data_IF_366893158313
#
_entry.id   IF_366893158313
#
_cell.length_a   1.000
_cell.length_b   1.000
_cell.length_c   1.000
_cell.angle_alpha   90.00
_cell.angle_beta   90.00
_cell.angle_gamma   90.00
#
_symmetry.space_group_name_H-M   'P 1'
#
loop_
_entity.id
_entity.type
_entity.pdbx_description
1 polymer ?
#
# COMPACT_ATOMS: atom_id res chain seq x y z
N UNK A 1 -12.15 -13.30 2.88
CA UNK A 1 -13.33 -13.04 3.21
C UNK A 1 -14.14 -11.85 2.02
N UNK A 2 -15.15 -12.61 1.38
CA UNK A 2 -16.11 -11.87 1.12
C UNK A 2 -16.60 -10.83 1.84
N UNK A 3 -16.57 -9.71 1.50
CA UNK A 3 -17.21 -8.23 2.01
C UNK A 3 -18.53 -7.71 1.11
N UNK A 4 -19.21 -6.62 1.59
CA UNK A 4 -20.65 -6.37 0.70
C UNK A 4 -20.97 -5.26 1.02
N UNK A 5 -21.05 -4.32 0.44
CA UNK A 5 -20.94 -2.85 0.56
C UNK A 5 -22.44 -2.32 -0.45
N UNK A 6 -23.03 -1.26 0.11
CA UNK A 6 -24.27 -1.05 -0.50
C UNK A 6 -23.62 0.76 -0.87
N UNK A 7 -23.54 0.67 -2.52
CA UNK A 7 -22.82 2.06 -3.02
C UNK A 7 -23.93 3.30 -3.51
N UNK A 8 -23.49 3.84 -3.88
CA UNK A 8 -24.40 4.97 -4.91
C UNK A 8 -23.76 4.81 -6.18
N UNK A 9 -24.11 5.34 -7.40
CA UNK A 9 -23.77 5.17 -9.01
C UNK A 9 -24.30 6.33 -9.21
N UNK A 10 -23.79 6.95 -10.70
CA UNK A 10 -24.68 8.06 -11.17
C UNK A 10 -24.22 7.80 -12.82
N UNK A 11 -24.40 8.30 -13.51
CA UNK A 11 -24.48 8.59 -15.12
C UNK A 11 -24.22 10.09 -15.44
N UNK A 12 -23.12 10.29 -16.50
CA UNK A 12 -22.66 11.37 -16.46
C UNK A 12 -22.69 12.26 -17.74
N UNK A 13 -23.88 11.74 -18.27
CA UNK A 13 -24.96 12.75 -18.83
C UNK A 13 -26.30 12.89 -18.61
N UNK A 14 -26.35 12.96 -17.37
CA UNK A 14 -27.48 13.64 -16.15
C UNK A 14 -26.88 15.32 -16.23
N UNK A 15 -27.14 15.94 -17.70
CA UNK A 15 -26.58 17.29 -17.17
C UNK A 15 -27.80 18.21 -16.35
N UNK A 16 -26.97 18.93 -15.73
CA UNK A 16 -27.77 19.94 -14.46
C UNK A 16 -28.15 19.07 -13.36
N UNK A 17 -27.26 19.26 -12.11
CA UNK A 17 -27.43 19.87 -11.14
C UNK A 17 -28.46 18.58 -9.84
N UNK A 18 -29.21 17.93 -10.71
CA UNK A 18 -30.24 16.85 -9.67
C UNK A 18 -29.83 15.16 -10.26
N UNK A 19 -28.61 15.16 -10.55
CA UNK A 19 -27.90 13.73 -11.15
C UNK A 19 -28.50 12.37 -10.26
N UNK A 20 -29.70 11.94 -10.14
CA UNK A 20 -30.04 11.45 -9.19
C UNK A 20 -29.13 10.30 -9.26
N UNK A 21 -28.61 9.74 -8.01
CA UNK A 21 -28.00 8.80 -7.27
C UNK A 21 -28.43 7.67 -7.28
N UNK A 22 -28.43 6.41 -8.17
CA UNK A 22 -29.10 5.03 -8.42
C UNK A 22 -27.97 4.50 -7.20
N UNK A 23 -29.08 3.43 -6.14
CA UNK A 23 -28.23 2.51 -5.69
C UNK A 23 -27.48 1.26 -6.42
N UNK A 24 -26.44 0.82 -5.54
CA UNK A 24 -25.50 -0.10 -6.72
C UNK A 24 -24.81 -0.80 -5.38
N UNK A 25 -24.56 -2.38 -5.68
CA UNK A 25 -23.93 -3.04 -4.59
C UNK A 25 -22.40 -3.23 -4.77
N UNK A 26 -21.32 -2.55 -4.26
CA UNK A 26 -20.02 -3.48 -4.53
C UNK A 26 -19.33 -4.74 -3.40
N UNK A 27 -18.95 -5.38 -4.06
CA UNK A 27 -18.53 -6.60 -3.43
C UNK A 27 -17.01 -7.02 -3.88
N UNK A 28 -16.36 -7.02 -2.44
CA UNK A 28 -14.87 -7.13 -2.83
C UNK A 28 -14.23 -8.41 -2.35
N UNK A 29 -13.32 -9.00 -2.19
CA UNK A 29 -12.22 -10.02 -1.62
C UNK A 29 -11.09 -9.84 -1.61
N UNK A 30 -10.05 -9.92 -0.49
CA UNK A 30 -8.72 -9.90 -0.64
C UNK A 30 -8.08 -11.08 -0.73
N UNK A 31 -7.34 -11.55 -1.63
CA UNK A 31 -6.53 -12.97 -1.93
C UNK A 31 -4.91 -12.79 -2.36
N UNK A 32 -4.43 -14.08 -1.84
CA UNK A 32 -3.11 -13.72 -2.01
C UNK A 32 -2.40 -13.44 -3.46
N UNK A 33 -1.34 -13.38 -3.43
CA UNK A 33 -0.83 -13.02 -5.02
C UNK A 33 -1.41 -13.44 -6.37
N UNK A 34 -2.33 -11.44 -6.36
CA UNK A 34 -2.87 -11.21 -7.26
C UNK A 34 -4.53 -11.33 -7.66
N UNK A 35 -4.84 -11.78 -6.38
CA UNK A 35 -6.31 -12.62 -6.32
C UNK A 35 -7.36 -11.67 -5.57
N UNK A 36 -6.69 -10.29 -5.51
CA UNK A 36 -7.92 -9.83 -5.08
C UNK A 36 -9.30 -9.84 -6.39
N UNK A 37 -10.02 -9.38 -5.46
CA UNK A 37 -11.90 -9.34 -6.68
C UNK A 37 -12.21 -8.38 -6.01
N UNK A 38 -13.44 -7.65 -7.72
CA UNK A 38 -14.06 -6.49 -7.32
C UNK A 38 -15.26 -6.92 -8.10
N UNK A 39 -16.27 -6.55 -7.74
CA UNK A 39 -17.71 -6.79 -8.38
C UNK A 39 -18.33 -5.95 -7.76
N UNK A 40 -19.12 -5.06 -9.19
CA UNK A 40 -20.09 -4.13 -8.95
C UNK A 40 -21.07 -4.39 -9.69
N UNK A 41 -22.44 -4.49 -8.72
CA UNK A 41 -23.65 -4.82 -9.45
C UNK A 41 -24.70 -3.20 -9.43
N UNK A 42 -25.31 -2.84 -10.78
CA UNK A 42 -26.09 -1.70 -10.93
C UNK A 42 -26.95 -1.53 -11.66
N UNK A 43 -27.66 -0.87 -12.24
CA UNK A 43 -28.13 -0.74 -13.72
C UNK A 43 -27.42 -1.09 -15.14
N UNK A 44 -26.08 -0.98 -14.56
CA UNK A 44 -25.07 -1.62 -16.18
C UNK A 44 -25.42 -3.25 -16.34
N UNK A 45 -25.92 -4.15 -15.09
CA UNK A 45 -25.65 -5.00 -14.98
C UNK A 45 -24.63 -5.56 -13.76
N UNK A 46 -23.35 -6.61 -14.52
CA UNK A 46 -22.38 -6.58 -13.43
C UNK A 46 -20.99 -6.39 -14.23
N UNK A 47 -20.48 -5.63 -13.54
CA UNK A 47 -18.95 -5.57 -13.71
C UNK A 47 -17.79 -6.37 -12.72
N UNK A 48 -16.78 -6.82 -13.24
CA UNK A 48 -16.22 -7.75 -12.35
C UNK A 48 -14.46 -7.51 -13.23
N UNK A 49 -13.82 -7.50 -11.61
CA UNK A 49 -12.41 -7.71 -12.24
C UNK A 49 -11.55 -8.55 -10.85
N UNK A 50 -10.60 -8.91 -11.47
CA UNK A 50 -9.45 -9.48 -10.46
C UNK A 50 -8.00 -8.59 -10.99
N UNK A 51 -6.88 -8.11 -10.21
CA UNK A 51 -5.85 -7.77 -9.75
C UNK A 51 -5.12 -8.15 -8.81
N UNK A 52 -3.71 -7.14 -8.61
CA UNK A 52 -3.05 -7.35 -7.23
C UNK A 52 -3.72 -7.13 -6.06
N UNK A 53 -4.65 -6.03 -5.99
CA UNK A 53 -5.00 -5.29 -4.96
C UNK A 53 -6.65 -4.77 -5.55
N UNK A 54 -7.40 -4.77 -4.29
CA UNK A 54 -8.89 -4.31 -4.13
C UNK A 54 -8.96 -2.82 -5.19
N UNK A 55 -7.28 -2.20 -5.05
CA UNK A 55 -7.73 -0.57 -5.81
C UNK A 55 -7.68 -0.64 -7.08
N UNK A 56 -6.82 -2.05 -7.11
CA UNK A 56 -6.83 -2.02 -9.09
C UNK A 56 -7.57 -2.92 -9.78
N UNK A 57 -8.17 -3.82 -8.70
CA UNK A 57 -9.58 -3.92 -9.13
C UNK A 57 -10.53 -3.29 -9.41
N UNK A 58 -10.65 -2.45 -8.60
CA UNK A 58 -11.63 -1.36 -8.75
C UNK A 58 -11.48 -0.74 -10.01
N UNK A 59 -9.96 -0.33 -10.15
CA UNK A 59 -9.62 0.51 -11.41
C UNK A 59 -10.29 0.08 -12.54
N UNK A 60 -9.86 -1.29 -12.94
CA UNK A 60 -10.62 -1.97 -13.95
C UNK A 60 -11.96 -2.13 -14.18
N UNK A 61 -12.71 -2.66 -13.29
CA UNK A 61 -14.27 -2.47 -13.19
C UNK A 61 -14.54 -0.88 -13.66
N UNK A 62 -14.23 0.09 -13.32
CA UNK A 62 -14.15 1.33 -13.54
C UNK A 62 -14.02 2.28 -14.62
N UNK A 63 -12.73 1.61 -15.18
CA UNK A 63 -12.68 1.56 -16.97
C UNK A 63 -13.91 1.28 -17.71
N UNK A 64 -14.41 -0.03 -17.38
CA UNK A 64 -15.89 -0.91 -18.25
C UNK A 64 -17.02 -0.06 -18.06
N UNK A 65 -16.74 0.76 -16.28
CA UNK A 65 -18.05 1.28 -16.82
C UNK A 65 -18.15 2.90 -17.06
N UNK A 66 -16.94 3.26 -16.86
CA UNK A 66 -16.66 4.47 -17.44
C UNK A 66 -17.27 4.92 -18.77
N UNK A 67 -16.98 3.45 -19.80
CA UNK A 67 -16.89 3.66 -21.34
C UNK A 67 -18.81 3.76 -21.70
N UNK A 68 -19.32 3.34 -20.30
CA UNK A 68 -21.16 2.59 -20.44
C UNK A 68 -21.70 3.83 -19.66
N UNK A 69 -20.87 5.15 -19.51
CA UNK A 69 -21.14 6.11 -18.92
C UNK A 69 -21.28 6.13 -17.83
N UNK A 70 -21.26 5.22 -16.52
CA UNK A 70 -21.19 4.91 -15.48
C UNK A 70 -20.31 5.21 -14.30
N UNK A 71 -20.06 5.87 -13.27
CA UNK A 71 -19.41 6.85 -11.96
C UNK A 71 -20.19 5.79 -11.13
N UNK A 72 -19.37 5.36 -10.14
CA UNK A 72 -19.28 4.84 -8.65
C UNK A 72 -19.30 6.21 -7.67
N UNK A 73 -19.58 6.44 -6.84
CA UNK A 73 -19.87 7.58 -5.89
C UNK A 73 -19.15 6.95 -4.62
N UNK A 74 -17.52 6.29 -4.52
CA UNK A 74 -16.89 5.59 -3.54
C UNK A 74 -15.98 6.57 -3.31
N UNK A 75 -15.49 6.65 -2.22
CA UNK A 75 -14.06 7.24 -1.99
C UNK A 75 -12.77 6.86 -3.12
N UNK A 76 -12.57 5.57 -3.45
CA UNK A 76 -12.06 4.93 -4.34
C UNK A 76 -11.90 5.72 -6.02
N UNK A 77 -13.01 6.33 -5.99
CA UNK A 77 -13.42 7.17 -7.23
C UNK A 77 -13.05 8.31 -7.56
N UNK A 78 -13.18 9.19 -6.14
CA UNK A 78 -12.72 10.59 -6.09
C UNK A 78 -11.28 11.29 -6.75
N UNK A 79 -11.05 11.97 -7.48
CA UNK A 79 -10.33 12.91 -8.73
C UNK A 79 -9.41 13.19 -7.52
N UNK A 80 -9.32 13.66 -6.20
CA UNK A 80 -8.74 14.10 -5.48
C UNK A 80 -7.82 13.14 -4.61
N UNK A 81 -8.19 11.48 -4.90
CA UNK A 81 -7.19 10.63 -3.66
C UNK A 81 -6.28 10.03 -4.33
N UNK A 82 -5.39 9.77 -4.10
CA UNK A 82 -4.56 8.89 -4.54
C UNK A 82 -4.20 7.85 -3.92
N UNK A 83 -3.71 6.25 -4.19
CA UNK A 83 -3.57 5.27 -3.73
C UNK A 83 -2.02 5.05 -3.97
N UNK A 84 -1.48 5.00 -3.45
CA UNK A 84 0.06 4.82 -3.51
C UNK A 84 0.52 3.34 -2.94
N UNK A 85 1.51 2.97 -3.35
CA UNK A 85 2.06 1.66 -2.68
C UNK A 85 2.20 1.58 -1.47
N UNK A 86 2.48 2.81 -0.78
CA UNK A 86 3.02 1.90 0.69
C UNK A 86 1.31 1.73 1.21
N UNK A 87 0.12 1.93 0.67
CA UNK A 87 -0.80 2.21 1.28
C UNK A 87 -1.67 0.69 0.71
N UNK A 88 -1.26 0.74 -0.57
CA UNK A 88 -2.35 -0.68 -1.21
C UNK A 88 -1.68 -1.53 -1.08
N UNK A 89 -0.07 -2.27 -0.39
CA UNK A 89 0.24 -3.59 0.22
C UNK A 89 -0.22 -3.71 1.87
N UNK A 90 -0.95 -2.86 2.80
CA UNK A 90 -1.23 -3.05 3.82
C UNK A 90 -2.72 -2.86 3.97
N UNK A 91 -3.57 -2.27 3.32
CA UNK A 91 -4.79 -2.34 3.33
C UNK A 91 -5.64 -3.33 2.44
N UNK A 92 -4.43 -4.13 1.55
CA UNK A 92 -4.94 -4.66 0.26
C UNK A 92 -5.57 -4.06 -0.43
N UNK A 93 -5.27 -2.84 -0.55
CA UNK A 93 -6.24 -1.80 -1.92
C UNK A 93 -7.46 -1.47 -0.79
N UNK A 94 -7.48 -1.54 0.18
CA UNK A 94 -9.04 -0.99 0.99
C UNK A 94 -9.02 0.15 1.13
N UNK A 95 -7.85 0.89 1.29
CA UNK A 95 -7.54 2.87 1.48
C UNK A 95 -7.56 3.44 0.85
N UNK A 96 -7.65 4.54 0.63
CA UNK A 96 -6.93 5.49 -0.50
C UNK A 96 -6.93 7.07 0.36
N UNK A 97 -5.91 7.65 0.00
CA UNK A 97 -5.74 9.06 0.56
C UNK A 97 -5.57 10.20 -0.52
N UNK A 98 -6.21 10.79 0.83
CA UNK A 98 -6.37 12.77 0.43
C UNK A 98 -5.02 12.97 0.46
N UNK A 99 -3.96 13.32 -0.47
CA UNK A 99 -2.72 14.59 -0.19
C UNK A 99 -2.78 15.59 -0.01
N UNK A 100 -2.97 16.43 1.13
CA UNK A 100 -3.31 17.71 1.95
C UNK A 100 -1.92 18.18 2.50
N UNK A 101 -1.30 19.37 2.34
CA UNK A 101 -0.60 20.29 1.98
C UNK A 101 0.60 20.03 3.65
N UNK A 102 -0.12 19.16 4.52
CA UNK A 102 0.17 19.02 5.76
C UNK A 102 0.18 17.34 6.75
N UNK A 103 -0.86 16.94 6.29
CA UNK A 103 -1.93 15.96 6.55
C UNK A 103 -1.63 14.72 5.59
N UNK A 104 -2.18 13.14 6.23
CA UNK A 104 -2.65 12.70 4.49
C UNK A 104 -4.37 11.89 5.40
N UNK A 105 -5.15 12.40 4.82
CA UNK A 105 -6.32 11.40 5.56
C UNK A 105 -6.87 10.49 4.73
N UNK A 106 -6.99 9.65 5.27
CA UNK A 106 -7.15 8.18 4.88
C UNK A 106 -8.21 7.80 4.92
N UNK A 107 -9.14 6.94 3.67
CA UNK A 107 -10.12 7.29 3.29
C UNK A 107 -10.94 5.26 3.39
N UNK A 108 -11.60 5.00 3.56
CA UNK A 108 -12.25 3.14 2.90
C UNK A 108 -12.55 3.75 1.86
N UNK A 109 -11.97 2.94 0.82
CA UNK A 109 -12.07 2.54 -0.71
C UNK A 109 -13.26 2.88 -0.89
N UNK A 110 -14.46 2.05 -0.43
CA UNK A 110 -16.00 2.03 -0.89
C UNK A 110 -16.33 2.27 0.55
N UNK A 111 -16.19 3.70 0.57
CA UNK A 111 -16.99 4.71 1.77
C UNK A 111 -17.79 5.53 0.67
N UNK A 112 -18.96 6.18 1.07
CA UNK A 112 -19.17 7.12 0.05
C UNK A 112 -18.31 8.10 -0.22
N UNK A 113 -19.03 8.90 -1.34
CA UNK A 113 -18.37 9.80 -2.17
C UNK A 113 -19.06 10.63 -2.49
N UNK A 114 -19.29 11.92 -2.20
CA UNK A 114 -20.02 13.02 -3.00
C UNK A 114 -19.15 12.86 -4.97
N UNK A 115 -20.63 12.98 -5.43
CA UNK A 115 -20.84 12.58 -6.93
C UNK A 115 -20.10 13.64 -7.89
N UNK A 116 -19.57 15.18 -6.64
CA UNK A 116 -19.21 15.89 -7.75
C UNK A 116 -17.40 16.04 -7.50
N UNK A 117 -16.79 15.19 -6.56
CA UNK A 117 -15.42 14.93 -6.15
C UNK A 117 -14.91 13.44 -6.67
N UNK A 118 -15.87 12.63 -7.54
CA UNK A 118 -15.77 11.82 -8.59
C UNK A 118 -15.22 12.11 -9.84
N UNK A 119 -14.11 11.19 -10.18
CA UNK A 119 -13.68 11.48 -11.53
C UNK A 119 -13.34 10.44 -12.59
N UNK A 120 -12.72 10.06 -13.60
CA UNK A 120 -12.22 9.03 -14.36
C UNK A 120 -10.92 8.83 -13.78
N UNK A 121 -11.02 7.14 -14.00
CA UNK A 121 -9.56 6.34 -13.90
C UNK A 121 -8.34 7.23 -14.86
N UNK A 122 -8.74 7.94 -15.44
CA UNK A 122 -7.47 8.66 -16.37
C UNK A 122 -7.05 9.95 -15.48
N UNK A 123 -7.88 10.67 -15.01
CA UNK A 123 -7.69 11.61 -14.03
C UNK A 123 -6.88 11.60 -12.82
N UNK A 124 -7.32 10.50 -11.96
CA UNK A 124 -6.81 9.36 -10.98
C UNK A 124 -5.46 9.14 -11.27
N UNK A 125 -5.14 8.88 -12.67
CA UNK A 125 -4.03 8.19 -13.03
C UNK A 125 -2.79 9.32 -13.10
N UNK A 126 -3.47 10.09 -13.88
CA UNK A 126 -3.05 11.34 -13.71
C UNK A 126 -2.10 11.81 -12.03
N UNK A 127 -2.88 12.00 -11.31
CA UNK A 127 -2.82 13.14 -10.01
C UNK A 127 -2.13 12.19 -9.53
N UNK A 128 -2.03 10.39 -9.54
CA UNK A 128 -0.64 9.44 -9.33
C UNK A 128 0.17 9.67 -9.48
N UNK A 129 0.69 9.66 -10.86
CA UNK A 129 1.64 10.26 -11.75
C UNK A 129 2.36 11.18 -10.78
N UNK A 130 1.77 12.96 -10.60
CA UNK A 130 1.96 14.02 -10.27
C UNK A 130 2.69 13.60 -9.00
N UNK A 131 1.93 12.64 -8.06
CA UNK A 131 2.64 12.61 -6.47
C UNK A 131 3.06 11.24 -6.44
N UNK A 132 3.35 10.43 -7.62
CA UNK A 132 4.76 9.78 -7.36
C UNK A 132 6.12 9.92 -7.09
N UNK A 133 6.83 9.65 -5.99
CA UNK A 133 8.11 9.82 -5.86
C UNK A 133 9.18 9.70 -6.47
N UNK A 134 9.77 10.31 -7.58
CA UNK A 134 10.90 10.15 -8.27
C UNK A 134 11.44 8.91 -9.14
N UNK A 135 10.00 8.61 -9.89
CA UNK A 135 10.59 7.59 -10.89
C UNK A 135 11.56 8.64 -12.09
N UNK A 136 11.30 9.70 -12.26
CA UNK A 136 11.01 10.48 -13.58
C UNK A 136 12.96 10.62 -13.33
N UNK A 137 13.73 11.20 -12.61
CA UNK A 137 15.34 11.43 -12.74
C UNK A 137 15.81 10.32 -13.56
N UNK A 138 16.58 10.67 -14.66
CA UNK A 138 17.43 9.43 -14.80
C UNK A 138 18.58 9.31 -13.73
N UNK A 139 19.01 7.74 -13.28
CA UNK A 139 20.42 8.39 -12.78
C UNK A 139 21.32 8.23 -13.68
N UNK A 140 22.38 9.05 -12.80
CA UNK A 140 23.20 9.73 -13.43
C UNK A 140 24.58 8.72 -14.02
N UNK A 141 24.80 8.94 -15.59
CA UNK A 141 25.40 8.16 -16.21
C UNK A 141 27.29 8.19 -15.30
N UNK A 142 27.69 6.91 -14.80
CA UNK A 142 28.98 6.81 -13.81
C UNK A 142 29.75 6.29 -15.23
N UNK A 143 31.36 6.90 -14.93
CA UNK A 143 32.09 6.41 -15.53
C UNK A 143 32.25 4.43 -15.80
N UNK A 144 31.78 3.67 -14.94
CA UNK A 144 31.65 2.53 -14.96
C UNK A 144 30.49 2.23 -16.09
N UNK A 145 29.46 2.68 -16.19
CA UNK A 145 28.51 2.67 -16.98
C UNK A 145 28.92 3.02 -18.62
N UNK A 146 29.96 4.15 -18.58
CA UNK A 146 30.26 4.22 -20.10
C UNK A 146 31.42 3.62 -20.07
N UNK A 147 32.32 2.59 -19.69
CA UNK A 147 33.16 1.62 -19.54
C UNK A 147 32.48 0.22 -20.05
N UNK A 148 30.74 -0.06 -19.55
CA UNK A 148 29.69 -0.92 -19.95
C UNK A 148 29.18 -0.59 -21.58
N UNK A 149 29.26 0.38 -21.66
CA UNK A 149 28.65 0.56 -23.09
C UNK A 149 29.45 0.60 -23.65
N UNK A 150 30.69 0.99 -23.66
CA UNK A 150 31.71 0.31 -24.64
C UNK A 150 32.24 -0.84 -25.19
N UNK A 151 31.97 -2.03 -24.14
CA UNK A 151 32.65 -2.78 -24.39
C UNK A 151 31.17 -3.41 -24.71
N UNK A 152 29.66 -3.45 -25.01
CA UNK A 152 28.38 -3.73 -25.40
C UNK A 152 28.05 -2.74 -26.45
N UNK A 153 28.32 -2.26 -27.39
CA UNK A 153 27.72 -1.17 -28.43
C UNK A 153 26.37 -2.45 -28.86
N UNK A 154 25.43 -1.14 -29.57
CA UNK A 154 24.11 -1.79 -30.05
C UNK A 154 23.68 -2.74 -29.42
N UNK A 155 23.28 -2.44 -27.90
CA UNK A 155 22.80 -2.42 -26.90
C UNK A 155 21.96 -1.48 -26.13
N UNK A 156 21.36 -2.18 -25.12
CA UNK A 156 20.60 -1.83 -23.74
C UNK A 156 21.46 -1.64 -22.98
N UNK A 157 21.74 -0.26 -21.94
CA UNK A 157 21.86 -0.56 -20.24
C UNK A 157 20.82 -0.11 -19.71
N UNK A 158 20.10 -1.46 -18.66
CA UNK A 158 19.40 -0.93 -17.88
C UNK A 158 19.91 -0.59 -16.53
N UNK A 159 18.83 0.48 -15.93
CA UNK A 159 18.75 0.53 -14.74
C UNK A 159 17.85 -0.12 -13.53
N UNK A 160 18.50 -0.84 -13.16
CA UNK A 160 17.91 -1.55 -11.61
C UNK A 160 17.54 -0.84 -10.62
N UNK A 161 16.23 -1.30 -9.71
CA UNK A 161 16.16 -0.72 -8.16
C UNK A 161 17.11 -1.09 -7.40
N UNK A 162 17.99 -0.49 -6.60
CA UNK A 162 18.94 -0.72 -5.62
C UNK A 162 18.44 -1.87 -4.48
N UNK A 163 17.21 -2.09 -4.45
CA UNK A 163 16.72 -2.98 -3.91
C UNK A 163 17.26 -4.81 -4.42
N UNK A 164 17.67 -4.68 -5.81
CA UNK A 164 17.68 -5.82 -6.58
C UNK A 164 18.96 -5.80 -6.47
N UNK A 165 19.75 -7.09 -6.03
CA UNK A 165 20.85 -7.33 -7.16
C UNK A 165 21.12 -7.76 -8.86
N UNK A 166 21.77 -6.85 -9.52
CA UNK A 166 21.88 -6.66 -10.59
C UNK A 166 22.89 -7.77 -11.46
N UNK A 167 23.11 -8.92 -10.68
CA UNK A 167 23.54 -9.74 -10.96
C UNK A 167 22.71 -11.12 -10.67
N UNK A 168 21.32 -11.06 -10.23
CA UNK A 168 20.32 -12.06 -10.35
C UNK A 168 19.51 -11.51 -11.17
N UNK A 169 18.46 -12.40 -11.10
CA UNK A 169 17.41 -12.49 -12.03
C UNK A 169 16.53 -11.19 -11.67
N UNK A 170 16.05 -9.94 -12.30
CA UNK A 170 15.44 -8.91 -11.72
C UNK A 170 14.04 -9.00 -12.18
N UNK A 171 12.85 -8.87 -11.86
CA UNK A 171 11.54 -8.94 -12.47
C UNK A 171 11.62 -7.57 -13.36
N UNK A 172 10.90 -7.58 -14.28
CA UNK A 172 10.75 -6.69 -15.20
C UNK A 172 10.41 -5.12 -14.30
N UNK A 173 8.95 -5.27 -13.17
CA UNK A 173 8.68 -4.44 -12.65
C UNK A 173 10.24 -3.76 -11.91
N UNK A 174 11.04 -4.65 -11.81
CA UNK A 174 11.90 -3.89 -10.79
C UNK A 174 13.40 -3.15 -11.70
N UNK A 175 12.75 -3.02 -12.72
CA UNK A 175 14.08 -2.32 -14.07
C UNK A 175 13.09 -0.81 -14.07
N UNK A 176 13.98 0.17 -13.58
CA UNK A 176 13.66 1.36 -13.68
C UNK A 176 13.57 1.83 -15.06
N UNK A 177 14.17 1.59 -15.64
CA UNK A 177 14.42 2.02 -17.55
C UNK A 177 15.97 1.57 -17.98
N UNK A 178 15.99 2.14 -19.05
CA UNK A 178 17.28 2.27 -19.88
C UNK A 178 17.87 3.26 -20.67
N UNK A 179 19.30 3.18 -21.13
CA UNK A 179 19.78 3.60 -21.50
C UNK A 179 20.18 2.89 -23.38
N UNK A 180 19.84 3.63 -24.31
CA UNK A 180 19.84 2.83 -25.57
C UNK A 180 21.47 3.47 -25.41
N UNK A 181 22.36 1.57 -25.82
CA UNK A 181 24.03 2.30 -26.47
C UNK A 181 24.23 2.17 -27.73
N UNK A 182 24.48 3.11 -28.88
CA UNK A 182 24.77 3.68 -30.05
C UNK A 182 26.22 2.21 -30.60
N UNK A 183 26.45 2.65 -31.60
CA UNK A 183 27.76 1.22 -31.90
C UNK A 183 28.86 1.76 -32.00
N UNK A 184 28.65 3.07 -31.21
CA UNK A 184 30.37 3.48 -30.52
C UNK A 184 30.24 3.30 -29.10
N UNK A 185 29.46 2.62 -28.31
CA UNK A 185 29.27 2.63 -27.03
C UNK A 185 29.04 3.52 -26.52
N UNK A 186 28.06 5.32 -26.82
CA UNK A 186 27.33 6.03 -26.51
C UNK A 186 25.73 6.02 -26.11
N UNK A 187 25.45 7.12 -24.75
CA UNK A 187 24.05 6.38 -24.47
C UNK A 187 23.57 7.42 -25.47
N UNK A 188 22.55 7.00 -25.68
CA UNK A 188 20.77 7.74 -26.21
C UNK A 188 20.50 8.29 -24.85
N UNK A 189 19.12 8.60 -25.32
CA UNK A 189 18.10 9.19 -24.25
C UNK A 189 17.62 8.14 -23.50
N UNK A 190 17.22 8.52 -21.87
CA UNK A 190 17.23 7.61 -21.30
C UNK A 190 15.59 7.36 -21.16
N UNK A 191 15.07 5.95 -21.69
CA UNK A 191 13.63 5.69 -21.59
C UNK A 191 13.48 5.36 -20.33
N UNK A 192 12.08 5.56 -19.07
CA UNK A 192 11.62 4.84 -18.31
C UNK A 192 10.73 3.65 -18.41
N UNK A 193 10.50 3.02 -17.45
CA UNK A 193 9.90 1.75 -17.81
C UNK A 193 8.59 2.21 -17.13
N UNK A 194 7.38 2.42 -17.81
CA UNK A 194 6.17 2.42 -17.07
C UNK A 194 5.60 1.77 -16.01
N UNK A 195 6.27 0.00 -16.18
CA UNK A 195 5.81 -0.73 -15.33
C UNK A 195 6.68 -0.98 -14.24
N UNK A 196 7.80 0.33 -13.92
CA UNK A 196 8.63 0.10 -12.61
C UNK A 196 7.71 0.11 -11.45
N UNK A 197 8.21 -0.08 -10.12
CA UNK A 197 7.37 -0.28 -9.09
C UNK A 197 8.72 0.19 -8.14
N UNK A 198 8.57 1.47 -7.60
CA UNK A 198 9.73 1.95 -6.84
C UNK A 198 10.19 1.52 -5.75
N UNK A 199 10.95 0.96 -4.85
CA UNK A 199 11.78 0.19 -4.16
C UNK A 199 11.43 1.49 -3.02
N UNK A 200 11.94 1.42 -1.46
CA UNK A 200 11.59 1.99 -0.54
C UNK A 200 12.98 3.34 -0.64
N UNK A 201 14.25 2.89 -1.07
CA UNK A 201 15.05 3.90 -1.30
C UNK A 201 14.43 4.94 -2.65
N UNK A 202 13.80 3.97 -3.71
CA UNK A 202 13.64 5.26 -4.25
C UNK A 202 12.17 6.06 -4.36
N UNK A 203 11.65 5.23 -3.75
CA UNK A 203 10.30 6.15 -2.84
C UNK A 203 10.85 7.68 -1.94
N UNK A 204 12.50 7.77 -1.53
CA UNK A 204 12.73 8.82 -0.59
C UNK A 204 12.36 8.11 1.10
N UNK A 205 12.45 6.91 1.33
CA UNK A 205 12.27 6.33 2.49
C UNK A 205 12.92 6.67 3.42
N UNK A 206 13.13 6.45 5.10
CA UNK A 206 14.10 6.40 6.07
C UNK A 206 14.97 5.23 5.81
N UNK A 207 15.77 5.26 6.31
CA UNK A 207 16.86 4.19 6.44
C UNK A 207 16.04 3.19 7.90
N UNK A 208 15.86 2.17 7.55
CA UNK A 208 15.09 1.17 8.57
C UNK A 208 16.47 1.12 9.76
N UNK A 209 16.30 1.70 10.87
CA UNK A 209 17.09 1.16 12.20
C UNK A 209 17.00 -0.22 13.04
N UNK A 210 15.75 -0.78 12.74
CA UNK A 210 15.63 -2.08 13.16
C UNK A 210 15.06 -3.00 12.22
N UNK A 211 15.03 -5.11 12.53
CA UNK A 211 14.21 -5.56 11.28
C UNK A 211 12.69 -5.47 11.35
N UNK A 212 12.06 -4.55 12.66
CA UNK A 212 10.79 -4.70 12.18
C UNK A 212 10.38 -3.63 10.94
N UNK A 213 11.17 -2.40 11.25
CA UNK A 213 10.99 -1.12 10.48
C UNK A 213 11.54 -1.92 8.90
N UNK A 214 12.57 -2.70 8.71
CA UNK A 214 13.21 -3.51 7.43
C UNK A 214 11.87 -4.31 6.50
N UNK A 215 11.64 -4.66 7.68
CA UNK A 215 10.11 -6.06 7.57
C UNK A 215 8.93 -5.34 7.04
N UNK A 216 8.62 -4.38 7.54
CA UNK A 216 7.44 -3.47 7.01
C UNK A 216 7.68 -2.54 5.93
N UNK A 217 9.34 -1.80 5.66
CA UNK A 217 9.51 -1.35 4.15
C UNK A 217 9.22 -2.16 3.36
N UNK A 218 9.84 -3.34 3.29
CA UNK A 218 9.55 -4.16 2.11
C UNK A 218 8.00 -4.93 1.83
N UNK A 219 7.37 -4.87 3.13
CA UNK A 219 5.65 -5.17 2.83
C UNK A 219 5.16 -4.07 2.05
N UNK A 220 5.45 -2.65 2.65
CA UNK A 220 5.04 -1.32 2.38
C UNK A 220 4.90 -1.21 0.58
N UNK A 221 6.19 -1.77 0.46
CA UNK A 221 7.10 -1.22 -0.84
C UNK A 221 6.33 -2.33 -1.57
N UNK A 222 5.94 -3.14 -1.45
CA UNK A 222 5.79 -4.31 -1.74
C UNK A 222 6.77 -5.85 -2.36
N UNK A 223 8.00 -5.28 -2.57
CA UNK A 223 9.10 -6.06 -2.17
C UNK A 223 9.68 -6.91 -1.31
N UNK A 224 8.15 -7.29 -0.26
CA UNK A 224 8.32 -8.73 0.54
C UNK A 224 7.57 -9.03 0.95
N UNK A 225 7.28 -9.93 1.10
CA UNK A 225 5.88 -10.50 1.76
C UNK A 225 5.37 -9.89 3.21
N UNK A 226 4.25 -9.64 3.00
CA UNK A 226 3.45 -8.80 4.18
C UNK A 226 3.73 -9.93 5.60
N UNK A 227 3.36 -11.21 5.29
CA UNK A 227 3.70 -11.90 6.75
C UNK A 227 4.77 -11.81 6.93
N UNK A 228 6.00 -11.87 6.46
CA UNK A 228 7.41 -11.16 7.09
C UNK A 228 7.33 -10.57 8.17
N UNK A 229 6.34 -9.15 8.00
CA UNK A 229 6.02 -8.14 8.90
C UNK A 229 5.25 -8.18 9.85
N UNK A 230 4.08 -9.03 9.28
CA UNK A 230 3.18 -9.76 10.60
C UNK A 230 4.10 -10.58 11.82
N UNK A 231 4.55 -11.71 11.30
CA UNK A 231 5.46 -12.77 12.43
C UNK A 231 6.43 -11.99 13.05
N UNK A 232 7.34 -10.92 12.37
CA UNK A 232 8.31 -10.19 13.12
C UNK A 232 7.27 -9.16 14.04
N UNK A 233 6.71 -8.72 13.63
CA UNK A 233 5.96 -7.68 14.28
C UNK A 233 4.94 -8.50 15.52
N UNK A 234 4.75 -9.83 15.50
CA UNK A 234 4.13 -10.32 16.83
C UNK A 234 5.45 -10.75 17.75
N UNK A 235 6.59 -11.15 17.80
CA UNK A 235 7.73 -11.19 18.23
C UNK A 235 8.56 -9.72 19.02
N UNK A 236 7.93 -8.33 18.15
CA UNK A 236 8.81 -7.40 18.58
C UNK A 236 8.26 -6.17 19.92
N UNK A 237 9.19 -6.15 20.77
CA UNK A 237 8.66 -5.22 21.57
C UNK A 237 8.38 -3.98 21.16
N UNK A 238 7.07 -3.75 21.20
CA UNK A 238 7.14 -2.43 21.17
C UNK A 238 6.59 -1.34 22.11
N UNK A 239 7.36 0.07 22.10
CA UNK A 239 6.95 1.05 22.82
C UNK A 239 5.58 1.72 22.66
N UNK A 240 5.13 2.00 23.75
CA UNK A 240 3.46 2.84 23.89
C UNK A 240 3.71 4.04 24.76
N UNK A 241 2.47 4.50 24.85
CA UNK A 241 2.12 5.94 25.38
C UNK A 241 1.79 4.82 26.55
N UNK A 242 1.47 5.77 27.67
CA UNK A 242 1.40 5.02 28.94
C UNK A 242 0.64 6.34 29.88
N UNK A 243 -0.63 5.95 30.20
CA UNK A 243 -1.40 7.18 31.16
C UNK A 243 -0.62 7.35 32.41
N UNK A 244 -0.20 8.63 32.71
CA UNK A 244 0.59 8.74 33.97
C UNK A 244 0.21 8.67 35.49
N UNK A 245 -1.46 8.60 35.11
CA UNK A 245 -2.11 8.48 36.33
C UNK A 245 -2.48 6.75 36.69
N UNK A 246 -2.39 6.05 35.41
CA UNK A 246 -2.72 4.75 35.14
C UNK A 246 -1.99 3.93 34.74
N UNK A 247 -1.10 3.04 35.55
CA UNK A 247 0.18 2.70 35.00
C UNK A 247 -0.14 1.05 34.66
N UNK A 248 0.18 0.71 33.19
CA UNK A 248 -0.36 -0.57 32.96
C UNK A 248 -1.56 -0.38 31.50
N UNK A 249 -1.90 0.93 31.61
CA UNK A 249 -3.42 1.47 31.21
C UNK A 249 -3.11 1.81 29.48
N UNK A 250 -3.39 1.17 27.98
CA UNK A 250 -2.66 1.83 27.09
C UNK A 250 -3.52 3.01 26.62
N UNK A 251 -2.81 3.67 25.92
CA UNK A 251 -3.61 5.12 25.05
C UNK A 251 -4.24 4.68 24.19
N UNK A 252 -5.56 4.58 23.68
CA UNK A 252 -6.55 4.47 22.12
C UNK A 252 -7.13 6.08 22.01
N UNK A 253 -6.64 6.41 21.04
CA UNK A 253 -7.41 7.37 20.29
C UNK A 253 -8.27 7.21 19.53
N UNK A 254 -9.61 8.37 19.55
CA UNK A 254 -10.65 7.89 18.82
C UNK A 254 -10.37 8.87 17.19
N UNK A 255 -10.49 8.41 15.78
CA UNK A 255 -10.49 8.82 15.14
C UNK A 255 -11.80 8.42 13.92
N UNK A 256 -11.63 8.95 13.17
CA UNK A 256 -12.85 8.82 11.85
C UNK A 256 -12.42 7.20 11.42
N UNK A 257 -12.78 6.20 11.58
CA UNK A 257 -12.53 4.57 11.27
C UNK A 257 -11.94 4.04 12.53
N UNK A 258 -12.72 4.57 13.73
CA UNK A 258 -12.22 3.78 15.10
C UNK A 258 -11.26 3.74 15.72
N UNK A 259 -11.03 3.34 16.98
CA UNK A 259 -9.72 3.39 17.99
C UNK A 259 -8.70 3.09 16.90
N UNK A 260 -7.84 3.82 17.82
CA UNK A 260 -6.32 3.73 17.16
C UNK A 260 -5.12 3.85 18.87
N UNK A 261 -4.53 2.74 18.44
CA UNK A 261 -2.86 2.70 19.47
C UNK A 261 -2.12 2.83 18.63
N UNK A 262 -1.63 3.85 18.92
CA UNK A 262 -0.09 4.68 18.72
C UNK A 262 0.96 3.56 19.29
N UNK A 263 2.04 3.06 18.99
CA UNK A 263 3.12 2.40 19.09
C UNK A 263 4.47 3.07 18.43
N UNK A 264 5.59 2.55 18.80
CA UNK A 264 6.90 2.92 18.16
C UNK A 264 7.69 1.40 17.87
N UNK A 265 8.63 1.41 17.26
CA UNK A 265 9.40 0.19 16.65
C UNK A 265 10.63 0.01 17.88
N UNK A 266 11.00 1.34 18.26
CA UNK A 266 11.93 0.95 19.68
C UNK A 266 12.07 2.19 20.14
N UNK A 267 12.53 2.50 21.59
CA UNK A 267 12.44 3.86 22.32
C UNK A 267 12.83 4.92 21.35
N UNK A 268 13.78 4.25 20.61
CA UNK A 268 14.88 6.38 20.03
C UNK A 268 13.72 6.52 19.26
N UNK A 269 12.86 5.72 18.97
CA UNK A 269 11.47 6.60 17.50
C UNK A 269 10.09 6.94 18.83
N UNK A 270 10.37 7.42 20.47
CA UNK A 270 9.19 7.57 21.23
C UNK A 270 9.28 9.47 20.66
N UNK A 271 8.06 9.59 20.90
CA UNK A 271 7.94 11.48 20.22
C UNK A 271 8.43 12.20 21.16
N UNK A 272 8.60 13.27 21.59
CA UNK A 272 8.91 13.72 23.12
C UNK A 272 7.86 14.34 23.91
N UNK A 273 6.81 14.46 22.97
CA UNK A 273 5.31 14.26 23.84
C UNK A 273 4.93 12.93 25.16
N UNK A 274 5.05 11.92 24.44
CA UNK A 274 4.90 10.77 25.49
C UNK A 274 5.90 11.17 26.73
N UNK A 275 5.20 11.59 28.04
CA UNK A 275 5.77 11.57 29.05
C UNK A 275 6.16 10.22 29.82
N UNK A 276 5.39 9.02 29.89
CA UNK A 276 5.22 7.94 30.35
C UNK A 276 5.67 6.86 29.02
N UNK A 277 6.00 5.74 28.85
CA UNK A 277 6.37 4.84 28.09
C UNK A 277 6.08 3.53 28.87
N UNK A 278 4.97 2.71 28.07
CA UNK A 278 5.27 1.09 28.69
C UNK A 278 5.99 0.22 27.23
N UNK A 279 6.65 -0.82 27.49
CA UNK A 279 7.19 -1.58 26.59
C UNK A 279 6.21 -3.34 26.71
N UNK A 280 5.70 -3.79 25.28
CA UNK A 280 5.25 -5.08 25.33
C UNK A 280 5.63 -5.49 23.93
N UNK A 281 5.48 -6.91 24.05
CA UNK A 281 5.61 -7.65 22.81
C UNK A 281 4.19 -7.69 21.85
N UNK A 282 4.12 -7.44 20.49
CA UNK A 282 3.07 -7.17 19.82
C UNK A 282 2.28 -8.74 19.98
N UNK A 283 2.56 -9.79 20.32
CA UNK A 283 1.56 -10.63 20.87
C UNK A 283 0.79 -10.18 22.02
N UNK A 284 0.89 -9.69 23.00
CA UNK A 284 0.52 -8.80 24.17
C UNK A 284 -1.19 -8.17 23.50
N UNK A 285 -0.80 -7.71 21.93
CA UNK A 285 -2.24 -6.77 21.25
C UNK A 285 -3.26 -7.75 20.61
N UNK A 286 -3.21 -8.92 20.39
CA UNK A 286 -4.38 -9.67 19.96
C UNK A 286 -5.29 -9.82 21.01
N UNK A 287 -5.64 -9.59 21.92
CA UNK A 287 -6.41 -8.93 22.58
C UNK A 287 -7.40 -7.88 22.26
N UNK A 288 -6.80 -6.97 21.27
CA UNK A 288 -7.53 -5.29 21.07
C UNK A 288 -7.87 -5.54 19.32
N UNK A 289 -8.80 -6.67 19.35
CA UNK A 289 -9.39 -6.45 17.90
C UNK A 289 -10.48 -5.46 17.26
N UNK A 290 -10.62 -5.12 16.44
CA UNK A 290 -11.42 -3.66 15.50
C UNK A 290 -10.13 -2.47 16.21
N UNK A 291 -9.10 -2.54 16.91
CA UNK A 291 -8.01 -1.67 16.81
C UNK A 291 -7.38 -1.36 15.75
N UNK A 292 -6.86 -0.17 15.52
CA UNK A 292 -5.67 0.06 14.47
C UNK A 292 -4.36 0.31 15.32
N UNK A 293 -3.57 -0.41 15.09
CA UNK A 293 -1.85 -0.13 15.37
C UNK A 293 -1.65 0.82 14.35
N UNK A 294 -0.42 2.17 14.92
CA UNK A 294 0.29 3.08 14.27
C UNK A 294 1.13 2.80 14.40
N UNK A 295 2.04 2.97 13.86
CA UNK A 295 3.12 2.50 14.17
C UNK A 295 4.44 3.93 13.87
N UNK A 296 5.08 4.68 14.71
CA UNK A 296 5.94 5.98 14.34
C UNK A 296 5.09 6.81 13.94
N UNK A 297 3.99 7.28 14.72
CA UNK A 297 3.15 8.23 14.19
C UNK A 297 3.77 9.64 14.42
N UNK A 298 4.25 10.52 13.49
CA UNK A 298 4.42 11.78 13.37
C UNK A 298 6.11 11.86 13.90
N UNK A 299 6.86 10.77 13.83
CA UNK A 299 8.29 10.62 14.56
C UNK A 299 9.31 11.32 13.20
N UNK A 300 10.37 12.02 13.07
CA UNK A 300 10.58 12.08 11.83
C UNK A 300 11.72 11.08 11.75
N UNK A 301 11.94 11.03 10.49
CA UNK A 301 13.08 9.95 9.63
C UNK A 301 12.42 8.76 10.38
N UNK A 302 11.33 8.63 10.14
CA UNK A 302 10.63 6.74 10.79
C UNK A 302 9.31 6.69 9.99
N UNK A 303 9.74 5.41 8.63
CA UNK A 303 8.52 5.02 8.72
C UNK A 303 7.08 4.47 9.38
N UNK A 304 5.99 5.38 8.75
CA UNK A 304 4.91 5.33 9.85
C UNK A 304 3.96 4.80 9.30
N UNK A 305 3.23 3.66 9.84
CA UNK A 305 2.44 2.11 8.86
C UNK A 305 1.40 2.17 10.16
N UNK A 306 -0.07 2.11 9.32
CA UNK A 306 -0.96 1.49 10.04
C UNK A 306 -1.48 -0.28 10.01
N UNK A 307 -2.06 -0.52 10.92
CA UNK A 307 -1.85 -1.75 10.91
C UNK A 307 -3.40 -2.30 11.55
N UNK A 308 -4.46 -2.40 10.88
CA UNK A 308 -5.48 -3.68 11.67
C UNK A 308 -4.67 -4.63 12.29
N UNK A 309 -4.81 -4.17 13.81
CA UNK A 309 -5.02 -5.18 14.54
C UNK A 309 -5.75 -6.63 14.90
N UNK A 310 -6.77 -7.24 13.94
CA UNK A 310 -7.47 -8.08 13.42
C UNK A 310 -6.60 -8.42 12.48
N UNK A 311 -5.80 -8.00 11.62
CA UNK A 311 -5.11 -8.78 10.50
C UNK A 311 -3.95 -9.24 11.41
N UNK A 312 -3.40 -8.98 12.70
CA UNK A 312 -2.20 -9.91 13.05
C UNK A 312 -2.69 -10.99 14.06
N UNK A 313 -4.12 -10.71 14.24
CA UNK A 313 -5.43 -12.17 14.99
C UNK A 313 -5.08 -12.53 13.64
N UNK A 314 -5.65 -12.71 12.76
CA UNK A 314 -5.96 -13.67 11.71
C UNK A 314 -4.91 -14.26 11.29
N UNK A 315 -3.26 -13.63 11.27
CA UNK A 315 -2.53 -14.07 10.94
C UNK A 315 -2.03 -15.29 11.99
N UNK A 316 -1.45 -14.79 13.33
CA UNK A 316 -1.71 -15.49 14.68
C UNK A 316 -2.25 -16.32 14.55
N UNK A 317 -3.35 -16.63 14.15
CA UNK A 317 -4.28 -17.97 14.13
C UNK A 317 -4.45 -18.95 13.18
N UNK A 318 -3.78 -18.47 11.62
CA UNK A 318 -3.28 -18.95 10.50
C UNK A 318 -2.05 -20.03 10.97
N UNK A 319 -1.23 -19.30 12.39
CA UNK A 319 -0.25 -19.53 12.02
C UNK A 319 -0.16 -21.18 13.49
N UNK A 320 -0.77 -21.07 14.86
CA UNK A 320 -0.99 -21.80 15.01
C UNK A 320 -1.99 -23.25 14.73
N UNK A 321 -2.80 -22.66 13.61
CA UNK A 321 -3.46 -24.18 13.06
C UNK A 321 -2.41 -24.85 11.99
N UNK A 322 -1.61 -24.06 11.70
CA UNK A 322 -0.80 -24.26 10.98
C UNK A 322 0.30 -25.72 11.55
N UNK A 323 1.15 -25.13 13.01
CA UNK A 323 1.50 -25.60 13.36
C UNK A 323 1.33 -27.39 14.26
N UNK A 324 -0.60 -26.60 14.58
CA UNK A 324 -1.08 -28.33 14.82
C UNK A 324 -1.28 -29.22 13.81
N UNK A 325 -1.56 -28.48 12.79
CA UNK A 325 -1.60 -29.58 11.23
C UNK A 325 -0.25 -30.68 11.36
N UNK A 326 0.56 -29.85 11.31
CA UNK A 326 2.70 -30.28 11.25
C UNK A 326 3.05 -31.60 12.12
N UNK A 327 2.23 -30.94 13.63
CA UNK A 327 2.51 -31.70 14.85
C UNK A 327 1.46 -33.32 14.68
N UNK A 328 0.70 -33.27 14.02
CA UNK A 328 0.06 -34.07 14.00
C UNK A 328 0.28 -35.45 12.67
N UNK A 329 0.87 -34.49 11.57
CA UNK A 329 1.68 -35.34 10.35
C UNK A 329 3.10 -36.24 11.02
N UNK A 330 3.72 -35.73 11.69
CA UNK A 330 5.18 -36.05 12.23
C UNK A 330 4.39 -37.34 12.99
N UNK A 331 3.46 -37.64 13.68
CA UNK A 331 3.00 -38.42 15.01
C UNK A 331 2.50 -39.91 14.05
N UNK A 332 2.56 -39.74 12.65
CA UNK A 332 1.47 -40.42 11.56
C UNK A 332 2.92 -41.27 11.02
N UNK A 333 4.05 -41.30 11.01
CA UNK A 333 5.12 -41.54 10.47
C UNK A 333 6.05 -42.57 11.58
#
# INVERSE_FOLDING_TARGET
MLHTIEIAAFRADTVFLDAGTTQARAEYQRGQDEDALVRVHGPWGTGEARAHDVYEALLRVRRDLEELGWFLAVNGARRDVVCLGQTRNWSGGTEVHRPDTETTTTLALFGPADPALVGTVAEQEELTREHSPAADEPPEITEEMRAVARHQPNSWLYSIDAEFDPSSVVPPWGVRGGYRVDEHGHFGEYVPNPGYRPGPQALGWPRPTNQLERDLELALSGYGPRETALATLLDWELTMAEYPDHPGELFLSEEAGGSVLDACTSPERRPEEWTSCQAAQGRALLGFGGVRLRLNAGVTGALSATIPLQDLIDFAAGEQTAGRARSRGELST
#
